data_IF_991004745165
#
_entry.id   IF_991004745165
#
_cell.length_a   1.000
_cell.length_b   1.000
_cell.length_c   1.000
_cell.angle_alpha   90.00
_cell.angle_beta   90.00
_cell.angle_gamma   90.00
#
_symmetry.space_group_name_H-M   'P 1'
#
loop_
_entity.id
_entity.type
_entity.pdbx_description
1 polymer ?
#
# COMPACT_ATOMS: atom_id res chain seq x y z
N UNK A 1 -7.78 -1.47 -35.65
CA UNK A 1 -8.76 -1.83 -34.74
C UNK A 1 -7.13 -1.44 -33.31
N UNK A 2 -8.13 -0.98 -32.52
CA UNK A 2 -7.10 -0.63 -31.20
C UNK A 2 -6.99 -2.50 -30.63
N UNK A 3 -5.60 -2.34 -30.23
CA UNK A 3 -5.63 -3.72 -29.36
C UNK A 3 -6.20 -3.82 -28.13
N UNK A 4 -6.30 -4.84 -27.12
CA UNK A 4 -6.85 -4.60 -25.94
C UNK A 4 -6.06 -3.98 -24.84
N UNK A 5 -6.31 -3.00 -24.26
CA UNK A 5 -6.15 -2.26 -23.63
C UNK A 5 -5.77 -2.71 -22.10
N UNK A 6 -4.41 -2.37 -21.65
CA UNK A 6 -3.99 -3.27 -20.29
C UNK A 6 -4.53 -2.04 -19.23
N UNK A 7 -4.57 -1.97 -18.01
CA UNK A 7 -4.73 -0.82 -16.88
C UNK A 7 -3.20 0.15 -16.71
N UNK A 8 -2.46 -0.69 -16.90
CA UNK A 8 -0.82 0.03 -17.15
C UNK A 8 -0.92 1.09 -18.46
N UNK A 9 -1.80 0.92 -19.35
CA UNK A 9 -1.69 1.48 -20.73
C UNK A 9 -2.20 2.46 -20.47
N UNK A 10 -3.37 2.92 -19.29
CA UNK A 10 -4.03 4.34 -19.25
C UNK A 10 -3.87 4.74 -17.95
N UNK A 11 -2.76 5.87 -18.22
CA UNK A 11 -1.93 6.61 -16.91
C UNK A 11 -2.95 7.52 -16.40
N UNK A 12 -3.81 8.35 -17.66
CA UNK A 12 -4.70 9.09 -17.36
C UNK A 12 -5.75 8.29 -15.76
N UNK A 13 -6.23 7.09 -16.37
CA UNK A 13 -7.21 6.57 -15.28
C UNK A 13 -6.94 6.49 -14.17
N UNK A 14 -5.48 5.74 -14.11
CA UNK A 14 -4.55 5.69 -12.70
C UNK A 14 -3.97 6.70 -11.96
N UNK A 15 -3.97 7.54 -12.91
CA UNK A 15 -3.37 8.98 -12.20
C UNK A 15 -4.64 9.59 -11.50
N UNK A 16 -5.67 9.23 -11.90
CA UNK A 16 -6.98 9.95 -11.40
C UNK A 16 -7.41 9.32 -10.14
N UNK A 17 -7.85 7.62 -10.49
CA UNK A 17 -7.44 6.88 -9.19
C UNK A 17 -6.50 6.75 -8.29
N UNK A 18 -5.34 6.81 -8.30
CA UNK A 18 -3.98 7.52 -7.28
C UNK A 18 -4.79 8.62 -6.13
N UNK A 19 -5.21 9.65 -7.14
CA UNK A 19 -5.11 11.01 -6.31
C UNK A 19 -6.20 10.91 -4.98
N UNK A 20 -7.94 10.21 -6.07
CA UNK A 20 -8.70 10.44 -5.24
C UNK A 20 -8.29 9.67 -3.68
N UNK A 21 -7.51 7.87 -4.16
CA UNK A 21 -7.17 7.21 -3.11
C UNK A 21 -6.22 7.90 -1.87
N UNK A 22 -5.33 8.59 -2.73
CA UNK A 22 -4.73 9.84 -1.14
C UNK A 22 -5.33 10.28 -0.65
N UNK A 23 -5.92 11.51 -1.26
CA UNK A 23 -6.89 12.13 -0.63
C UNK A 23 -7.83 11.51 0.48
N UNK A 24 -8.13 10.33 0.55
CA UNK A 24 -9.12 9.43 1.30
C UNK A 24 -8.07 8.70 2.34
N UNK A 25 -6.67 8.62 1.95
CA UNK A 25 -5.92 8.36 2.68
C UNK A 25 -5.38 9.52 3.66
N UNK A 26 -5.10 10.20 3.34
CA UNK A 26 -4.46 12.07 3.91
C UNK A 26 -5.92 12.17 4.72
N UNK A 27 -7.07 12.45 4.66
CA UNK A 27 -8.06 12.27 5.51
C UNK A 27 -8.53 11.56 6.62
N UNK A 28 -7.95 9.83 6.35
CA UNK A 28 -7.89 8.98 7.28
C UNK A 28 -7.00 9.34 8.45
N UNK A 29 -6.02 9.71 7.75
CA UNK A 29 -4.57 10.17 8.49
C UNK A 29 -4.90 11.25 9.76
N UNK A 30 -5.40 12.21 8.58
CA UNK A 30 -4.89 13.78 9.52
C UNK A 30 -6.62 14.23 9.88
N UNK A 31 -7.45 13.61 9.28
CA UNK A 31 -9.06 14.11 10.70
C UNK A 31 -9.23 13.12 11.39
N UNK A 32 -9.29 11.73 11.13
CA UNK A 32 -10.18 10.35 11.69
C UNK A 32 -8.96 10.04 12.42
N UNK A 33 -8.11 10.56 12.45
CA UNK A 33 -6.81 10.26 13.58
C UNK A 33 -6.05 8.94 13.68
N UNK A 34 -6.61 7.76 12.54
CA UNK A 34 -6.37 6.89 12.54
C UNK A 34 -4.51 6.47 12.89
N UNK A 35 -3.88 7.45 12.79
CA UNK A 35 -2.34 7.18 13.84
C UNK A 35 -2.19 8.45 14.97
N UNK A 36 -3.47 8.97 15.32
CA UNK A 36 -3.48 9.58 16.16
C UNK A 36 -3.23 11.18 16.12
N UNK A 37 -2.96 12.49 16.92
CA UNK A 37 -2.66 13.74 16.51
C UNK A 37 -1.67 13.84 15.26
N UNK A 38 -2.00 14.13 14.15
CA UNK A 38 -1.05 14.54 13.25
C UNK A 38 -0.36 16.83 13.33
N UNK A 39 0.38 16.80 13.79
CA UNK A 39 1.35 17.76 14.03
C UNK A 39 1.42 18.51 12.49
N UNK A 40 2.29 18.18 10.97
CA UNK A 40 2.78 18.04 10.15
C UNK A 40 2.35 16.60 9.44
N UNK A 41 2.07 17.15 7.70
CA UNK A 41 2.41 15.82 6.83
C UNK A 41 2.95 16.58 6.25
N UNK A 42 4.20 15.86 5.30
CA UNK A 42 4.92 16.19 4.14
C UNK A 42 4.72 14.92 3.48
N UNK A 43 4.31 15.30 1.88
CA UNK A 43 4.68 14.15 0.71
C UNK A 43 4.82 14.57 -0.16
N UNK A 44 5.42 13.59 -0.95
CA UNK A 44 5.78 13.87 -2.66
C UNK A 44 5.15 12.94 -2.87
N UNK A 45 4.66 13.17 -4.40
CA UNK A 45 4.25 11.74 -5.34
C UNK A 45 5.50 11.64 -6.65
N UNK A 46 6.34 10.72 -6.49
CA UNK A 46 7.46 10.02 -7.33
C UNK A 46 6.74 9.20 -8.71
N UNK A 47 6.66 9.76 -9.57
CA UNK A 47 6.51 8.76 -11.32
C UNK A 47 8.06 7.92 -11.47
N UNK A 48 8.16 6.51 -10.93
CA UNK A 48 9.25 5.72 -11.13
C UNK A 48 9.65 6.08 -12.82
N UNK A 49 10.84 5.18 -13.25
CA UNK A 49 10.63 5.35 -14.57
C UNK A 49 9.63 4.04 -15.25
N UNK A 50 8.93 4.63 -16.28
CA UNK A 50 7.80 2.84 -16.38
C UNK A 50 6.68 2.64 -15.46
N UNK A 51 6.75 3.61 -14.37
CA UNK A 51 6.21 3.40 -13.29
C UNK A 51 4.70 3.94 -12.94
N UNK A 52 3.97 3.62 -12.10
CA UNK A 52 2.57 3.97 -11.81
C UNK A 52 3.01 5.13 -10.89
N UNK A 53 2.27 5.66 -10.39
CA UNK A 53 2.19 6.62 -9.41
C UNK A 53 2.78 6.27 -8.01
N UNK A 54 3.57 7.36 -7.31
CA UNK A 54 4.11 6.45 -5.75
C UNK A 54 3.95 7.68 -4.88
N UNK A 55 3.41 7.44 -3.83
CA UNK A 55 3.79 8.70 -2.99
C UNK A 55 4.27 8.32 -1.17
N UNK A 56 5.22 9.20 -1.37
CA UNK A 56 6.15 9.04 0.04
C UNK A 56 5.65 9.88 0.74
N UNK A 57 4.95 9.29 2.49
CA UNK A 57 4.08 10.79 3.14
C UNK A 57 5.13 10.09 4.27
N UNK A 58 5.41 11.28 4.88
CA UNK A 58 6.04 11.68 6.26
C UNK A 58 5.02 12.20 7.03
N UNK A 59 4.89 11.71 7.88
CA UNK A 59 3.94 12.09 9.22
C UNK A 59 4.96 12.76 10.54
N UNK A 60 4.62 13.79 11.07
CA UNK A 60 4.99 14.72 12.32
C UNK A 60 3.76 14.52 13.46
N UNK A 61 3.93 13.42 14.56
CA UNK A 61 3.44 13.28 15.36
C UNK A 61 2.91 14.02 16.34
N UNK A 62 2.20 14.49 17.30
CA UNK A 62 2.32 14.91 18.30
C UNK A 62 2.50 14.23 19.69
N UNK A 63 3.80 14.35 20.97
CA UNK A 63 4.01 13.57 21.77
C UNK A 63 3.30 12.61 22.58
N UNK A 64 2.44 12.44 22.44
CA UNK A 64 1.33 11.72 22.99
C UNK A 64 1.15 10.53 21.96
N UNK A 65 0.48 10.52 20.52
CA UNK A 65 0.60 9.73 19.38
C UNK A 65 1.75 8.71 19.16
N UNK A 66 3.23 9.94 19.22
CA UNK A 66 4.64 9.00 19.08
C UNK A 66 4.39 7.47 19.25
N UNK A 67 4.70 6.39 17.95
CA UNK A 67 4.77 5.26 18.00
C UNK A 67 6.15 5.25 18.47
N UNK A 68 6.56 4.91 19.79
CA UNK A 68 8.00 4.75 20.77
C UNK A 68 8.07 3.17 20.89
N UNK A 69 7.40 2.12 21.15
CA UNK A 69 7.48 0.95 21.05
C UNK A 69 7.21 -0.19 20.52
N UNK A 70 7.73 -1.67 20.40
CA UNK A 70 7.34 -2.64 19.74
C UNK A 70 6.09 -2.55 19.61
N UNK A 71 4.98 -2.73 20.90
CA UNK A 71 3.70 -2.75 21.21
C UNK A 71 2.83 -2.18 20.17
N UNK A 72 3.55 -0.68 19.81
CA UNK A 72 3.02 0.58 19.26
C UNK A 72 2.98 0.11 17.91
N UNK A 73 4.59 -0.06 17.50
CA UNK A 73 4.49 -1.15 15.84
C UNK A 73 3.89 -1.74 15.46
N UNK A 74 3.14 -2.71 16.23
CA UNK A 74 2.46 -4.38 16.30
C UNK A 74 1.28 -3.96 16.11
N UNK A 75 0.70 -2.73 16.25
CA UNK A 75 -0.72 -1.88 16.20
C UNK A 75 -1.15 -1.64 15.19
N UNK A 76 -0.29 -1.02 14.13
CA UNK A 76 -0.10 -0.16 13.45
C UNK A 76 0.20 -0.73 11.71
N UNK A 77 1.08 -2.13 12.23
CA UNK A 77 2.42 -2.49 11.14
C UNK A 77 2.06 -4.03 11.01
N UNK A 78 1.11 -4.90 10.35
CA UNK A 78 1.18 -6.56 10.41
C UNK A 78 0.85 -7.05 8.79
N UNK A 79 1.61 -7.92 8.97
CA UNK A 79 1.48 -8.67 7.47
C UNK A 79 0.98 -10.03 7.60
N UNK A 80 -0.54 -10.13 7.41
CA UNK A 80 -1.15 -11.40 7.59
C UNK A 80 -2.04 -11.65 6.45
N UNK A 81 -2.02 -13.56 6.52
CA UNK A 81 -2.65 -13.42 5.31
C UNK A 81 -4.46 -14.13 5.97
N UNK A 82 -5.30 -13.04 4.86
CA UNK A 82 -6.59 -13.11 5.49
C UNK A 82 -7.32 -14.50 5.92
N UNK A 83 -8.21 -15.35 7.19
CA UNK A 83 -8.46 -16.45 6.92
C UNK A 83 -9.68 -17.14 5.47
N UNK A 84 -8.98 -17.70 4.97
CA UNK A 84 -9.99 -17.98 3.87
C UNK A 84 -11.57 -18.72 4.41
N UNK A 85 -11.95 -19.09 5.41
CA UNK A 85 -13.30 -19.44 6.09
C UNK A 85 -13.87 -18.13 6.45
N UNK A 86 -13.26 -16.77 6.81
CA UNK A 86 -14.16 -15.69 7.40
C UNK A 86 -13.92 -14.84 6.11
N UNK A 87 -12.75 -14.96 5.53
CA UNK A 87 -12.90 -13.53 4.42
C UNK A 87 -11.77 -14.18 3.13
N UNK A 88 -12.57 -15.05 2.29
CA UNK A 88 -12.05 -15.70 1.29
C UNK A 88 -12.05 -14.62 -0.28
N UNK A 89 -12.26 -13.45 0.09
CA UNK A 89 -12.45 -12.65 -0.92
C UNK A 89 -11.15 -11.94 -0.74
N UNK A 90 -10.55 -11.18 0.53
CA UNK A 90 -8.83 -10.90 1.00
C UNK A 90 -8.13 -11.72 1.17
N UNK A 91 -7.96 -13.19 1.52
CA UNK A 91 -7.38 -14.03 0.98
C UNK A 91 -7.08 -14.43 -0.33
N UNK A 92 -8.10 -14.18 -1.10
CA UNK A 92 -7.95 -14.78 -2.45
C UNK A 92 -7.09 -13.31 -3.25
N UNK A 93 -7.34 -12.13 -2.71
CA UNK A 93 -6.65 -10.76 -2.87
C UNK A 93 -4.89 -10.46 -2.61
N UNK A 94 -4.75 -11.12 -1.13
CA UNK A 94 -3.38 -10.71 -0.57
C UNK A 94 -2.57 -12.10 -1.27
N UNK A 95 -3.15 -13.27 -1.41
CA UNK A 95 -2.20 -14.44 -1.90
C UNK A 95 -2.04 -14.07 -2.83
N UNK A 96 -3.18 -13.82 -4.10
CA UNK A 96 -2.53 -13.22 -5.41
C UNK A 96 -1.39 -11.97 -5.68
N UNK A 97 -1.57 -11.00 -5.00
CA UNK A 97 -0.73 -9.86 -5.08
C UNK A 97 0.46 -9.56 -4.56
N UNK A 98 0.30 -10.56 -2.89
CA UNK A 98 1.19 -9.68 -1.83
C UNK A 98 2.00 -10.96 -1.31
N UNK A 99 1.75 -12.29 -2.24
CA UNK A 99 2.56 -13.00 -1.90
C UNK A 99 3.18 -13.77 -3.19
N UNK A 100 4.85 -13.42 -3.04
CA UNK A 100 6.04 -13.75 -3.61
C UNK A 100 5.09 -15.44 -4.51
N UNK A 101 5.39 -15.42 -5.58
CA UNK A 101 5.24 -16.83 -6.35
C UNK A 101 6.57 -17.59 -5.76
N UNK A 102 6.87 -19.25 -6.11
CA UNK A 102 7.49 -19.85 -5.70
C UNK A 102 8.75 -19.70 -6.49
N UNK A 103 9.82 -19.78 -5.58
CA UNK A 103 11.52 -19.52 -6.34
C UNK A 103 12.01 -20.69 -5.59
N UNK A 104 13.51 -20.37 -6.05
CA UNK A 104 14.62 -20.97 -5.93
C UNK A 104 14.55 -22.95 -6.44
N UNK A 105 14.28 -23.95 -5.53
CA UNK A 105 14.42 -25.35 -6.61
C UNK A 105 12.39 -25.87 -6.88
N UNK A 106 12.04 -24.87 -6.25
CA UNK A 106 10.53 -25.06 -6.65
C UNK A 106 10.29 -24.34 -8.10
N UNK A 107 11.19 -23.13 -8.36
CA UNK A 107 11.14 -22.86 -9.62
C UNK A 107 12.44 -21.89 -9.98
N UNK A 108 13.12 -22.42 -10.85
CA UNK A 108 14.43 -22.24 -10.95
C UNK A 108 14.52 -20.89 -11.82
N UNK A 109 13.81 -20.36 -12.55
CA UNK A 109 13.46 -19.11 -13.03
C UNK A 109 13.45 -17.96 -12.10
N UNK A 110 13.37 -18.82 -10.77
CA UNK A 110 12.54 -17.26 -9.63
C UNK A 110 13.40 -17.11 -9.00
N UNK A 111 14.74 -16.95 -8.81
CA UNK A 111 15.81 -16.72 -7.50
C UNK A 111 15.11 -16.11 -6.23
N UNK A 112 15.46 -16.77 -5.01
CA UNK A 112 15.17 -16.29 -4.01
C UNK A 112 15.91 -15.11 -3.31
N UNK A 113 15.05 -14.14 -2.85
CA UNK A 113 15.87 -13.03 -2.39
C UNK A 113 15.63 -12.98 -0.64
#
# INVERSE_FOLDING_TARGET
>A
MEGVQRPEDRPDIIVRVFNMKLKELLEDICKHGIFGTVLANIYVIEFQKRGLPHAHILLTLDSKSKIRTKNDIDKFVSAELPDPCTGLRLFQIVTKCMVHGPCGTININSPCI
#
